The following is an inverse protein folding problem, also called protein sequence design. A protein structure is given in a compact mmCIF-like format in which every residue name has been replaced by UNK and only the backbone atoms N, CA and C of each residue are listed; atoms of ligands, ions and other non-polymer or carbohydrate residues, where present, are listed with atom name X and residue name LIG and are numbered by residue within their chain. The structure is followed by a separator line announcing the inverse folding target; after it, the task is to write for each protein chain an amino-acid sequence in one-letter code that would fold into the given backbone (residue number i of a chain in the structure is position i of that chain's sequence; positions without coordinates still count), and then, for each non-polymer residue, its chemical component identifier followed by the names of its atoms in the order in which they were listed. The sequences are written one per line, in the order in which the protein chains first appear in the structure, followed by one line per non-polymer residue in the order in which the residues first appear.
data_IF_976077107377
#
_entry.id   IF_976077107377
#
_cell.length_a   1.000
_cell.length_b   1.000
_cell.length_c   1.000
_cell.angle_alpha   90.00
_cell.angle_beta   90.00
_cell.angle_gamma   90.00
#
_symmetry.space_group_name_H-M   'P 1'
#
loop_
_entity.id
_entity.type
_entity.pdbx_description
1 polymer ?
#
# COMPACT_ATOMS: atom_id res chain seq x y z
N UNK A 1 -10.38 -7.48 -2.59
CA UNK A 1 -10.89 -7.00 -4.14
C UNK A 1 -10.08 -7.68 -5.27
N UNK A 2 -10.53 -6.81 -6.49
CA UNK A 2 -9.90 -7.70 -7.93
C UNK A 2 -8.66 -6.58 -8.13
N UNK A 3 -7.38 -7.32 -8.42
CA UNK A 3 -6.13 -6.36 -9.02
C UNK A 3 -6.38 -5.60 -9.76
N UNK A 4 -5.70 -4.04 -9.44
CA UNK A 4 -5.73 -3.20 -10.42
C UNK A 4 -4.93 -3.30 -11.61
N UNK A 5 -3.91 -4.60 -11.54
CA UNK A 5 -2.73 -4.61 -12.24
C UNK A 5 -3.08 -6.65 -13.00
N UNK A 6 -2.98 -7.00 -12.31
CA UNK A 6 -3.35 -8.44 -13.20
C UNK A 6 -4.97 -9.09 -13.26
N UNK A 7 -5.61 -8.28 -12.86
CA UNK A 7 -6.88 -8.91 -12.85
C UNK A 7 -7.44 -9.95 -12.22
N UNK A 8 -6.60 -9.88 -11.25
CA UNK A 8 -7.19 -11.98 -10.37
C UNK A 8 -8.06 -10.75 -9.14
N UNK A 9 -8.84 -11.50 -8.44
CA UNK A 9 -9.59 -11.28 -7.20
C UNK A 9 -8.95 -11.85 -6.30
N UNK A 10 -8.58 -10.93 -4.91
CA UNK A 10 -7.67 -11.81 -3.97
C UNK A 10 -6.79 -10.61 -3.11
N UNK A 11 -6.83 -9.29 -4.44
CA UNK A 11 -6.07 -7.73 -3.24
C UNK A 11 -6.52 -8.01 -2.31
N UNK A 12 -5.76 -7.22 -1.43
CA UNK A 12 -6.69 -6.47 -0.21
C UNK A 12 -6.03 -5.23 0.40
N UNK A 13 -6.69 -4.74 0.81
CA UNK A 13 -6.08 -3.14 1.60
C UNK A 13 -5.23 -3.88 2.84
N UNK A 14 -4.31 -3.28 2.99
CA UNK A 14 -2.94 -3.77 4.39
C UNK A 14 -2.35 -2.23 4.55
N UNK A 15 -2.68 -1.71 6.35
CA UNK A 15 -2.61 -0.67 6.78
C UNK A 15 -0.56 -0.46 7.17
N UNK A 16 -0.23 0.00 6.38
CA UNK A 16 1.34 0.23 6.89
C UNK A 16 2.05 1.59 7.36
N UNK A 17 3.34 1.41 7.93
CA UNK A 17 3.94 2.59 8.11
C UNK A 17 4.97 3.03 7.04
N UNK A 18 4.80 4.46 6.89
CA UNK A 18 5.87 5.19 5.84
C UNK A 18 6.88 5.77 6.56
N UNK A 19 8.06 5.60 6.05
CA UNK A 19 8.86 6.37 6.84
C UNK A 19 9.41 7.39 5.76
N UNK A 20 9.42 9.10 6.07
CA UNK A 20 9.96 10.05 5.06
C UNK A 20 11.57 10.36 6.04
N UNK A 21 12.21 11.09 5.29
CA UNK A 21 13.06 11.62 5.69
C UNK A 21 13.89 10.94 6.38
N UNK A 22 14.90 11.40 6.97
CA UNK A 22 16.13 10.87 8.11
C UNK A 22 16.42 11.48 9.09
N UNK A 23 17.20 10.87 10.11
CA UNK A 23 17.61 12.29 11.75
C UNK A 23 16.71 12.59 12.49
N UNK A 24 16.77 13.22 12.30
CA UNK A 24 16.09 14.41 13.50
C UNK A 24 14.90 15.08 12.33
N UNK A 25 14.81 14.80 10.97
CA UNK A 25 13.59 15.16 10.33
C UNK A 25 12.78 13.72 9.35
N UNK A 26 13.01 12.84 10.20
CA UNK A 26 12.53 11.67 10.19
C UNK A 26 11.13 11.93 10.58
N UNK A 27 9.86 11.41 9.67
CA UNK A 27 8.28 11.82 9.28
C UNK A 27 7.85 10.42 9.07
N UNK A 28 7.05 9.38 10.25
CA UNK A 28 6.32 8.31 9.85
C UNK A 28 5.22 8.66 10.13
N UNK A 29 4.59 7.79 9.19
CA UNK A 29 3.30 8.13 8.70
C UNK A 29 2.70 6.70 8.79
N UNK A 30 1.50 6.86 9.90
CA UNK A 30 0.96 5.35 10.26
C UNK A 30 -0.20 5.34 9.57
N UNK A 31 -0.74 3.99 9.32
CA UNK A 31 -1.91 3.63 9.14
C UNK A 31 -2.63 3.83 7.41
N UNK A 32 -1.54 3.56 6.31
CA UNK A 32 -1.52 4.40 5.21
C UNK A 32 -2.15 2.74 4.66
N UNK A 33 -3.33 3.14 3.86
CA UNK A 33 -4.08 1.66 3.47
C UNK A 33 -2.99 1.91 2.09
N UNK A 34 -2.56 0.35 2.01
CA UNK A 34 -1.91 0.19 0.74
C UNK A 34 -2.28 -1.50 0.00
N UNK A 35 -2.90 -1.33 -0.78
CA UNK A 35 -3.47 -2.89 -1.79
C UNK A 35 -2.36 -3.36 -1.77
N UNK A 36 -2.25 -4.77 -1.72
CA UNK A 36 -1.69 -5.86 -1.90
C UNK A 36 -1.90 -7.21 -2.53
N UNK A 37 -1.60 -7.27 -3.51
CA UNK A 37 -1.88 -8.39 -4.12
C UNK A 37 -1.10 -9.61 -4.07
N UNK A 38 -1.75 -10.52 -3.26
CA UNK A 38 -1.05 -12.60 -3.25
C UNK A 38 -0.21 -12.72 -4.65
N UNK A 39 -0.95 -12.62 -5.86
CA UNK A 39 -1.02 -13.46 -6.99
C UNK A 39 0.06 -12.89 -8.11
N UNK A 40 0.48 -11.51 -8.01
CA UNK A 40 1.81 -10.85 -8.84
C UNK A 40 2.99 -10.40 -8.15
N UNK A 41 2.36 -10.11 -6.79
CA UNK A 41 3.38 -9.51 -5.61
C UNK A 41 2.92 -8.11 -5.49
N UNK A 42 2.33 -7.69 -6.68
CA UNK A 42 1.97 -5.71 -6.59
C UNK A 42 1.62 -5.12 -5.55
N UNK A 43 1.87 -4.14 -4.77
CA UNK A 43 1.80 -3.35 -3.85
C UNK A 43 1.77 -2.23 -3.98
N UNK A 44 0.62 -1.13 -4.40
CA UNK A 44 -0.22 0.19 -4.82
C UNK A 44 -1.35 0.91 -3.79
N UNK A 45 -0.68 2.09 -3.82
CA UNK A 45 -1.83 3.16 -3.46
C UNK A 45 -2.79 3.19 -4.45
N UNK A 46 -4.17 3.38 -3.96
CA UNK A 46 -5.50 3.58 -4.58
C UNK A 46 -5.83 5.20 -3.85
N UNK A 47 -6.37 6.28 -5.19
CA UNK A 47 -6.38 7.67 -4.63
C UNK A 47 -8.19 7.21 -4.38
N UNK A 48 -8.56 6.76 -2.86
CA UNK A 48 -9.53 6.78 -2.09
C UNK A 48 -10.17 8.45 -2.27
N UNK A 49 -10.74 9.29 -3.12
CA UNK A 49 -11.02 10.50 -2.99
C UNK A 49 -12.43 10.56 -1.85
#
# INVERSE_FOLDING_TARGET
MLCDICGQEGARIRRVARTYGKGKDLLVIENIPLVSCPHCGESYLTAET
#
